data_IF_375492256112
#
_entry.id   IF_375492256112
#
_cell.length_a   1.000
_cell.length_b   1.000
_cell.length_c   1.000
_cell.angle_alpha   90.00
_cell.angle_beta   90.00
_cell.angle_gamma   90.00
#
_symmetry.space_group_name_H-M   'P 1'
#
loop_
_entity.id
_entity.type
_entity.pdbx_description
1 polymer ?
#
# COMPACT_ATOMS: atom_id res chain seq x y z
N UNK A 1 -40.92 37.15 -18.57
CA UNK A 1 -39.64 36.10 -18.45
C UNK A 1 -39.09 36.30 -16.90
N UNK A 2 -40.00 35.82 -15.78
CA UNK A 2 -39.38 35.68 -14.86
C UNK A 2 -38.29 34.62 -14.92
N UNK A 3 -37.05 34.89 -14.35
CA UNK A 3 -36.17 33.94 -14.16
C UNK A 3 -36.29 33.91 -12.44
N UNK A 4 -36.56 32.52 -11.93
CA UNK A 4 -36.45 32.19 -10.43
C UNK A 4 -35.40 31.48 -10.53
N UNK A 5 -34.79 32.54 -9.45
CA UNK A 5 -33.09 32.16 -9.34
C UNK A 5 -33.52 31.60 -7.55
N UNK A 6 -34.26 31.62 -6.81
CA UNK A 6 -33.98 31.43 -5.30
C UNK A 6 -33.65 29.98 -5.08
N UNK A 7 -33.73 28.80 -5.65
CA UNK A 7 -33.44 27.38 -5.45
C UNK A 7 -31.97 27.05 -5.59
N UNK A 8 -31.39 27.66 -6.51
CA UNK A 8 -29.89 27.51 -7.01
C UNK A 8 -28.73 27.95 -6.31
N UNK A 9 -28.86 29.20 -5.01
CA UNK A 9 -28.68 29.43 -4.45
C UNK A 9 -28.15 29.17 -2.67
N UNK A 10 -29.63 28.64 -2.81
CA UNK A 10 -29.18 27.67 -1.80
C UNK A 10 -29.17 26.04 -1.85
N UNK A 11 -29.15 26.15 -2.87
CA UNK A 11 -28.21 24.46 -3.22
C UNK A 11 -27.16 24.51 -3.00
N UNK A 12 -26.43 25.87 -3.91
CA UNK A 12 -24.80 26.29 -3.67
C UNK A 12 -24.77 26.45 -2.51
N UNK A 13 -25.15 27.08 -1.59
CA UNK A 13 -24.45 27.19 -0.50
C UNK A 13 -24.79 26.22 0.54
N UNK A 14 -25.25 25.22 0.51
CA UNK A 14 -25.45 24.14 1.03
C UNK A 14 -24.83 22.92 0.67
N UNK A 15 -23.98 22.71 -0.98
CA UNK A 15 -22.64 22.00 -1.38
C UNK A 15 -21.65 22.38 -0.89
N UNK A 16 -21.46 24.36 -1.08
CA UNK A 16 -19.93 24.80 -0.24
C UNK A 16 -20.17 24.61 0.97
N UNK A 17 -21.15 24.44 1.69
CA UNK A 17 -20.97 24.01 3.40
C UNK A 17 -20.96 22.68 3.53
N UNK A 18 -20.82 21.69 2.66
CA UNK A 18 -20.52 20.63 2.70
C UNK A 18 -18.66 20.43 2.19
N UNK A 19 -18.22 21.46 1.66
CA UNK A 19 -16.64 21.77 0.87
C UNK A 19 -16.05 22.43 1.49
N UNK A 20 -15.56 22.74 2.76
CA UNK A 20 -14.49 23.68 3.35
C UNK A 20 -13.44 23.53 2.99
N UNK A 21 -13.16 22.91 2.36
CA UNK A 21 -12.00 23.13 1.93
C UNK A 21 -12.04 24.27 0.25
N UNK A 22 -13.59 23.66 -0.25
CA UNK A 22 -13.28 24.51 -1.49
C UNK A 22 -13.99 26.48 -1.34
N UNK A 23 -15.04 26.25 0.15
CA UNK A 23 -15.68 27.91 0.64
C UNK A 23 -14.18 28.49 1.24
N UNK A 24 -13.12 27.83 1.73
CA UNK A 24 -12.21 28.59 2.26
C UNK A 24 -11.11 29.09 1.08
N UNK A 25 -10.57 28.51 -0.14
CA UNK A 25 -10.49 28.90 -1.47
C UNK A 25 -11.11 29.92 -2.25
N UNK A 26 -12.45 29.85 -2.18
CA UNK A 26 -13.32 30.76 -2.59
C UNK A 26 -13.70 31.81 -1.73
N UNK A 27 -13.71 32.17 -0.64
CA UNK A 27 -13.68 33.15 0.30
C UNK A 27 -12.09 33.89 0.27
N UNK A 28 -11.01 32.87 0.26
CA UNK A 28 -10.07 33.96 -0.27
C UNK A 28 -9.53 34.50 -1.21
N UNK A 29 -10.21 33.80 -2.33
CA UNK A 29 -9.93 34.14 -3.85
C UNK A 29 -10.59 35.93 -3.48
N UNK A 30 -12.41 35.90 -2.97
CA UNK A 30 -12.96 37.34 -2.77
C UNK A 30 -12.17 37.94 -2.01
N UNK A 31 -12.06 37.70 -0.91
CA UNK A 31 -10.79 38.99 -0.27
C UNK A 31 -9.54 39.17 -0.95
N UNK A 32 -8.79 38.93 -1.76
CA UNK A 32 -7.77 38.82 -2.30
C UNK A 32 -8.46 39.51 -3.67
N UNK A 33 -9.40 39.61 -4.70
CA UNK A 33 -9.91 40.45 -4.78
C UNK A 33 -10.38 42.01 -4.64
N UNK A 34 -10.94 41.90 -3.38
CA UNK A 34 -11.82 43.37 -2.99
C UNK A 34 -10.73 44.02 -2.72
N UNK A 35 -9.70 43.41 -2.24
CA UNK A 35 -7.95 43.83 -1.74
C UNK A 35 -7.51 44.40 -2.75
N UNK A 36 -7.80 43.87 -3.89
CA UNK A 36 -6.98 44.23 -5.27
C UNK A 36 -7.93 46.04 -5.61
N UNK A 37 -9.36 45.93 -5.91
CA UNK A 37 -9.66 46.88 -6.03
C UNK A 37 -9.90 47.85 -5.29
N UNK A 38 -9.66 47.70 -3.34
CA UNK A 38 -9.46 48.47 -2.65
C UNK A 38 -8.35 49.67 -3.15
N UNK A 39 -7.14 49.30 -3.47
CA UNK A 39 -5.87 49.62 -3.77
C UNK A 39 -5.66 50.92 -4.24
N UNK A 40 -6.72 51.16 -5.35
CA UNK A 40 -6.80 52.28 -5.56
C UNK A 40 -7.49 53.41 -4.61
N UNK A 41 -8.16 53.32 -4.06
CA UNK A 41 -8.74 54.47 -3.10
C UNK A 41 -8.26 54.54 -1.75
N UNK A 42 -7.24 53.40 -1.23
CA UNK A 42 -7.05 53.15 0.04
C UNK A 42 -5.79 52.00 -0.01
N UNK A 43 -4.59 52.81 -0.98
CA UNK A 43 -3.21 51.40 -0.48
C UNK A 43 -2.87 50.88 0.34
N UNK A 44 -2.88 51.26 1.29
CA UNK A 44 -2.54 50.50 2.44
C UNK A 44 -2.92 49.61 3.03
N UNK A 45 -5.06 50.31 3.20
CA UNK A 45 -5.67 48.95 3.36
C UNK A 45 -6.34 47.79 2.44
N UNK A 46 -5.72 48.46 1.14
CA UNK A 46 -6.02 47.16 -0.20
C UNK A 46 -4.96 46.37 0.11
N UNK A 47 -3.95 46.64 0.15
CA UNK A 47 -2.41 46.05 0.02
C UNK A 47 -2.75 44.86 1.25
N UNK A 48 -3.19 45.36 2.41
CA UNK A 48 -3.31 45.06 3.66
C UNK A 48 -4.35 42.95 3.23
N UNK A 49 -5.72 44.14 2.83
CA UNK A 49 -7.34 42.92 2.73
C UNK A 49 -6.47 42.09 1.60
N UNK A 50 -5.53 42.27 0.37
CA UNK A 50 -5.24 41.30 -0.57
C UNK A 50 -4.15 40.60 0.12
N UNK A 51 -3.29 40.78 1.40
CA UNK A 51 -1.96 39.80 1.91
C UNK A 51 -3.16 38.58 2.70
N UNK A 52 -3.74 39.26 2.93
CA UNK A 52 -5.03 38.62 3.77
C UNK A 52 -5.22 37.12 2.83
N UNK A 53 -5.98 37.73 1.94
CA UNK A 53 -6.79 36.69 0.91
C UNK A 53 -5.37 35.57 0.12
N UNK A 54 -4.46 36.34 -0.01
CA UNK A 54 -3.53 35.81 -0.22
C UNK A 54 -2.75 34.41 0.63
N UNK A 55 -2.85 34.93 2.15
CA UNK A 55 -2.28 33.81 2.78
C UNK A 55 -3.17 32.59 2.97
N UNK A 56 -4.93 32.91 2.75
CA UNK A 56 -5.67 32.06 3.32
C UNK A 56 -5.91 31.29 1.47
N UNK A 57 -5.37 31.44 0.71
CA UNK A 57 -5.03 30.83 -0.28
C UNK A 57 -4.04 29.98 -0.11
N UNK A 58 -2.67 30.24 0.09
CA UNK A 58 -1.88 29.07 0.88
C UNK A 58 -2.52 28.25 1.61
N UNK A 59 -3.07 28.70 2.60
CA UNK A 59 -3.65 27.51 3.57
C UNK A 59 -4.85 26.83 2.99
N UNK A 60 -5.38 27.14 1.74
CA UNK A 60 -6.50 26.31 1.71
C UNK A 60 -5.56 25.35 0.97
N UNK A 61 -4.58 25.36 -0.08
CA UNK A 61 -3.41 24.83 -1.10
C UNK A 61 -3.06 23.43 -0.35
N UNK A 62 -2.50 24.31 1.21
CA UNK A 62 -1.84 23.39 1.99
C UNK A 62 -2.53 22.34 3.00
N UNK A 63 -3.80 22.81 3.31
CA UNK A 63 -4.90 22.16 3.57
C UNK A 63 -5.36 20.93 2.89
N UNK A 64 -5.55 21.53 1.42
CA UNK A 64 -5.88 20.43 0.42
C UNK A 64 -5.00 19.10 0.23
N UNK A 65 -3.79 19.77 0.43
CA UNK A 65 -2.57 18.70 0.11
C UNK A 65 -2.58 18.12 1.68
N UNK A 66 -2.49 18.56 2.85
CA UNK A 66 -2.76 17.54 3.65
C UNK A 66 -3.81 16.46 3.99
N UNK A 67 -5.02 17.33 3.31
CA UNK A 67 -6.18 16.17 3.43
C UNK A 67 -6.34 14.98 2.07
N UNK A 68 -5.85 15.46 1.15
CA UNK A 68 -5.04 14.61 0.13
C UNK A 68 -4.29 13.20 0.18
N UNK A 69 -3.35 13.77 1.29
CA UNK A 69 -1.95 13.26 1.40
C UNK A 69 -2.46 12.40 2.41
N UNK A 70 -3.55 12.30 3.57
CA UNK A 70 -4.16 11.52 4.54
C UNK A 70 -5.12 10.89 4.13
N UNK A 71 -5.98 11.03 2.58
CA UNK A 71 -6.79 9.88 2.00
C UNK A 71 -5.69 9.47 1.47
N UNK A 72 -5.11 9.33 0.38
CA UNK A 72 -4.23 8.77 -0.32
C UNK A 72 -3.42 8.40 0.48
N UNK A 73 -3.09 7.94 1.35
CA UNK A 73 -1.64 7.48 1.92
C UNK A 73 -1.68 5.57 1.51
N UNK A 74 -1.83 5.62 0.26
CA UNK A 74 -1.72 4.62 -0.63
C UNK A 74 -1.35 5.39 -2.01
N UNK A 75 -1.05 6.69 -2.57
CA UNK A 75 -0.24 7.21 -3.87
C UNK A 75 1.14 7.46 -3.21
N UNK A 76 1.79 6.32 -3.35
CA UNK A 76 3.49 6.57 -3.49
C UNK A 76 3.79 7.57 -4.19
N UNK A 77 3.80 8.84 -3.73
CA UNK A 77 4.54 9.83 -4.37
C UNK A 77 6.09 9.62 -4.37
N UNK A 78 6.76 8.96 -5.08
CA UNK A 78 7.93 8.60 -5.67
C UNK A 78 8.96 9.22 -5.16
N UNK A 79 9.33 9.60 -3.56
CA UNK A 79 10.54 10.34 -2.91
C UNK A 79 11.08 8.80 -3.13
N UNK A 80 11.97 8.89 -3.73
CA UNK A 80 13.33 8.01 -3.51
C UNK A 80 12.98 7.47 -2.07
N UNK A 81 13.25 6.26 -1.85
CA UNK A 81 12.46 5.21 -0.56
C UNK A 81 13.51 6.18 0.56
N UNK A 82 12.95 6.75 1.02
CA UNK A 82 13.07 6.97 2.69
C UNK A 82 12.53 5.75 3.01
N UNK A 83 13.66 4.56 3.54
CA UNK A 83 13.49 3.48 4.15
C UNK A 83 12.42 3.64 5.15
N UNK A 84 11.00 3.73 5.14
CA UNK A 84 10.53 2.59 6.29
C UNK A 84 10.88 1.08 5.46
N UNK A 85 11.87 0.78 6.61
CA UNK A 85 11.28 -0.66 6.07
C UNK A 85 10.12 -1.37 6.20
N UNK A 86 9.54 -1.79 5.38
CA UNK A 86 8.60 -2.98 5.42
C UNK A 86 8.35 -4.01 5.98
N UNK A 87 9.92 -4.50 6.54
CA UNK A 87 9.97 -5.67 6.85
C UNK A 87 11.21 -5.46 7.92
N UNK A 88 11.56 -5.38 9.17
CA UNK A 88 11.86 -5.52 9.95
C UNK A 88 11.99 -6.78 11.07
N UNK A 89 13.32 -7.02 11.60
CA UNK A 89 13.68 -7.65 12.55
C UNK A 89 13.93 -7.37 13.94
N UNK A 90 12.92 -7.35 14.82
CA UNK A 90 13.55 -6.85 16.25
C UNK A 90 13.31 -8.20 17.54
N UNK A 91 14.47 -8.54 17.90
CA UNK A 91 15.07 -9.46 19.15
C UNK A 91 14.56 -10.63 17.79
N UNK A 92 13.42 -11.70 18.49
CA UNK A 92 13.52 -12.76 17.88
C UNK A 92 12.46 -12.70 16.74
N UNK A 93 11.79 -11.99 16.51
CA UNK A 93 10.81 -11.76 15.54
C UNK A 93 11.21 -11.33 14.24
N UNK A 94 10.43 -11.51 13.73
CA UNK A 94 10.29 -11.11 11.86
C UNK A 94 9.21 -10.08 11.90
N UNK A 95 8.96 -8.97 11.87
CA UNK A 95 8.04 -7.88 11.68
C UNK A 95 7.22 -7.04 10.15
N UNK A 96 6.10 -7.40 9.69
CA UNK A 96 5.74 -6.83 8.18
C UNK A 96 4.73 -5.88 8.67
N UNK A 97 5.27 -4.63 8.50
CA UNK A 97 4.05 -3.77 8.24
C UNK A 97 2.96 -3.57 6.85
N UNK A 98 1.85 -3.62 7.53
CA UNK A 98 0.50 -3.73 6.35
C UNK A 98 0.78 -2.82 5.33
N UNK A 99 0.91 -3.28 3.95
CA UNK A 99 1.00 -1.94 2.64
C UNK A 99 -0.37 -1.40 2.50
N UNK A 100 -0.49 -0.06 1.67
CA UNK A 100 -1.41 0.03 1.84
C UNK A 100 -2.66 -0.28 1.09
N UNK A 101 -2.53 -1.17 0.19
CA UNK A 101 -3.59 -2.03 -0.24
C UNK A 101 -4.26 -3.19 0.64
N UNK A 102 -4.04 -3.18 2.03
CA UNK A 102 -4.67 -3.61 2.87
C UNK A 102 -3.84 -5.08 2.83
N UNK A 103 -2.77 -5.39 2.22
CA UNK A 103 -2.36 -7.17 2.46
C UNK A 103 -0.80 -7.06 3.02
N UNK A 104 -0.45 -7.73 3.27
CA UNK A 104 0.86 -8.48 3.81
C UNK A 104 1.85 -9.04 2.63
N UNK A 105 3.00 -7.96 2.33
CA UNK A 105 3.79 -8.76 1.39
C UNK A 105 5.47 -8.42 2.16
N UNK A 106 5.82 -9.83 1.88
CA UNK A 106 7.41 -10.25 2.87
C UNK A 106 8.21 -10.30 1.51
N UNK A 107 9.72 -9.77 1.26
CA UNK A 107 10.47 -9.73 0.81
C UNK A 107 11.07 -10.90 1.14
N UNK A 108 11.32 -11.43 0.44
CA UNK A 108 12.44 -12.80 0.47
C UNK A 108 13.02 -13.59 -0.26
N UNK A 109 14.08 -14.36 -0.21
CA UNK A 109 15.20 -14.95 -1.08
C UNK A 109 14.09 -16.12 -1.72
N UNK A 110 14.00 -16.66 -2.69
CA UNK A 110 14.15 -17.82 -2.78
C UNK A 110 14.96 -18.57 -3.72
N UNK A 111 15.81 -20.09 -3.14
CA UNK A 111 16.88 -20.31 -4.04
C UNK A 111 17.84 -18.99 -4.31
N UNK A 112 18.21 -18.28 -3.41
CA UNK A 112 19.39 -16.96 -3.88
C UNK A 112 18.50 -15.61 -4.47
N UNK A 113 17.16 -15.68 -5.12
CA UNK A 113 16.63 -14.94 -5.95
C UNK A 113 15.44 -13.93 -5.17
N UNK A 114 15.34 -12.88 -5.14
CA UNK A 114 14.54 -11.90 -4.48
C UNK A 114 13.19 -12.01 -5.02
N UNK A 115 12.47 -11.63 -4.45
CA UNK A 115 10.94 -12.01 -4.64
C UNK A 115 9.84 -10.97 -3.93
N UNK A 116 9.13 -10.26 -4.25
CA UNK A 116 7.94 -10.34 -3.30
C UNK A 116 6.84 -11.34 -3.03
N UNK A 117 6.40 -11.61 -1.82
CA UNK A 117 5.50 -12.82 -1.56
C UNK A 117 4.30 -12.16 -0.94
N UNK A 118 2.63 -11.93 -1.83
CA UNK A 118 2.02 -11.84 -0.42
C UNK A 118 1.20 -12.61 0.43
N UNK A 119 1.10 -12.84 1.80
CA UNK A 119 0.70 -13.46 3.05
C UNK A 119 -0.40 -13.73 2.49
N UNK A 120 -1.23 -15.29 2.39
CA UNK A 120 -2.35 -15.50 2.45
C UNK A 120 -2.83 -16.72 3.50
N UNK A 121 -3.47 -16.27 4.28
CA UNK A 121 -3.52 -17.47 4.95
C UNK A 121 -4.68 -18.46 4.66
N UNK A 122 -5.57 -17.74 3.59
CA UNK A 122 -6.61 -18.94 2.91
C UNK A 122 -5.53 -20.04 2.18
N UNK A 123 -4.40 -19.56 1.61
CA UNK A 123 -3.68 -20.51 0.55
C UNK A 123 -2.98 -21.31 1.58
N UNK A 124 -3.43 -23.23 1.43
CA UNK A 124 -2.93 -23.99 1.73
C UNK A 124 -1.44 -24.25 1.88
N UNK A 125 -1.32 -23.83 0.50
CA UNK A 125 0.22 -24.24 -0.13
C UNK A 125 0.64 -23.05 -0.72
N UNK A 126 2.12 -22.89 -0.10
CA UNK A 126 2.71 -21.62 -0.79
C UNK A 126 2.86 -21.62 -2.33
N UNK A 127 2.49 -20.64 -3.36
CA UNK A 127 2.68 -20.58 -4.55
C UNK A 127 3.55 -19.67 -4.98
N UNK A 128 4.32 -20.22 -6.26
CA UNK A 128 5.21 -19.49 -7.03
C UNK A 128 4.30 -19.27 -8.32
N UNK A 129 5.12 -17.69 -8.94
CA UNK A 129 4.66 -17.87 -10.46
C UNK A 129 5.53 -17.84 -11.35
N UNK A 130 5.49 -18.78 -12.48
CA UNK A 130 6.24 -19.51 -13.31
C UNK A 130 7.52 -18.32 -13.50
N UNK A 131 7.37 -17.70 -13.42
CA UNK A 131 8.46 -16.67 -14.05
C UNK A 131 9.69 -16.68 -12.63
N UNK A 132 8.63 -16.97 -11.26
CA UNK A 132 9.62 -16.92 -10.07
C UNK A 132 10.46 -18.21 -9.94
N UNK A 133 10.03 -19.50 -10.37
CA UNK A 133 9.98 -20.57 -10.42
C UNK A 133 11.50 -20.81 -11.10
N UNK A 134 11.13 -20.23 -12.24
CA UNK A 134 12.15 -20.30 -13.34
C UNK A 134 13.59 -19.20 -13.00
N UNK A 135 13.14 -18.27 -12.65
CA UNK A 135 14.32 -17.75 -11.93
C UNK A 135 15.30 -18.20 -10.88
N UNK A 136 14.33 -18.21 -9.93
CA UNK A 136 15.34 -19.47 -8.72
C UNK A 136 15.78 -21.06 -9.34
N UNK A 137 15.57 -21.01 -10.23
CA UNK A 137 16.10 -22.53 -10.86
C UNK A 137 15.16 -24.04 -10.43
N UNK A 138 13.92 -23.59 -9.95
CA UNK A 138 13.05 -24.74 -9.60
C UNK A 138 12.98 -25.73 -10.50
N UNK A 139 13.37 -27.25 -10.11
CA UNK A 139 13.31 -27.87 -11.36
C UNK A 139 11.63 -28.47 -10.74
N UNK A 140 10.82 -28.85 -12.19
CA UNK A 140 9.73 -29.68 -11.92
C UNK A 140 10.24 -31.35 -11.43
N UNK A 141 9.45 -31.58 -10.61
CA UNK A 141 9.19 -32.99 -10.16
C UNK A 141 9.92 -34.57 -10.97
N UNK A 142 10.73 -34.95 -11.17
CA UNK A 142 11.09 -35.99 -12.39
C UNK A 142 9.67 -37.21 -12.43
N UNK A 143 8.71 -37.35 -11.57
CA UNK A 143 7.39 -37.10 -11.76
C UNK A 143 6.57 -35.80 -11.93
N UNK A 144 5.89 -35.53 -13.03
CA UNK A 144 5.11 -34.55 -12.71
C UNK A 144 3.87 -34.27 -12.01
N UNK A 145 3.90 -34.05 -10.64
CA UNK A 145 2.04 -34.43 -10.37
C UNK A 145 1.43 -32.93 -10.35
N UNK A 146 1.01 -33.20 -11.42
CA UNK A 146 0.19 -32.27 -11.98
C UNK A 146 -1.40 -32.30 -10.62
N UNK A 147 -1.46 -31.02 -9.69
CA UNK A 147 -2.53 -31.04 -9.04
C UNK A 147 -3.54 -29.68 -9.55
N UNK A 148 -5.26 -30.16 -8.81
CA UNK A 148 -6.33 -29.15 -9.32
C UNK A 148 -5.74 -28.59 -8.33
N UNK A 149 -5.89 -27.15 -8.51
CA UNK A 149 -6.19 -25.90 -7.37
C UNK A 149 -7.04 -25.74 -7.46
N UNK A 150 -7.71 -25.44 -5.75
CA UNK A 150 -9.17 -25.18 -6.43
C UNK A 150 -8.84 -23.09 -5.46
N UNK A 151 -9.35 -22.23 -6.37
CA UNK A 151 -8.71 -20.94 -6.03
C UNK A 151 -10.31 -20.12 -6.03
N UNK A 152 -10.47 -18.67 -5.59
CA UNK A 152 -11.52 -18.16 -5.96
C UNK A 152 -11.82 -17.92 -7.28
N UNK A 153 -11.30 -17.80 -8.18
CA UNK A 153 -11.66 -17.72 -9.73
C UNK A 153 -11.84 -19.23 -10.65
N UNK A 154 -12.01 -20.39 -9.58
CA UNK A 154 -12.25 -22.04 -10.22
C UNK A 154 -10.99 -22.55 -9.81
N UNK A 155 -10.73 -24.06 -10.54
CA UNK A 155 -9.79 -24.70 -10.53
C UNK A 155 -8.92 -24.08 -11.75
N UNK A 156 -7.62 -24.34 -11.27
CA UNK A 156 -6.35 -24.05 -11.88
C UNK A 156 -5.65 -25.47 -11.86
N UNK A 157 -4.78 -25.71 -12.79
CA UNK A 157 -4.01 -26.66 -12.52
C UNK A 157 -2.74 -26.09 -12.50
N UNK A 158 -2.04 -26.45 -11.29
CA UNK A 158 -0.56 -26.47 -10.47
C UNK A 158 0.04 -27.46 -10.81
N UNK A 159 1.59 -27.17 -10.66
CA UNK A 159 2.63 -28.39 -10.06
C UNK A 159 3.31 -28.36 -8.94
N UNK A 160 3.19 -29.58 -8.23
CA UNK A 160 3.92 -29.65 -7.04
C UNK A 160 5.25 -29.69 -7.09
N UNK A 161 6.08 -28.68 -6.85
CA UNK A 161 7.96 -27.98 -6.54
C UNK A 161 8.08 -28.47 -5.31
N UNK A 162 9.36 -28.66 -5.16
CA UNK A 162 9.74 -28.18 -3.64
C UNK A 162 10.89 -27.12 -3.99
N UNK A 163 11.38 -26.27 -2.92
CA UNK A 163 12.21 -25.24 -2.70
C UNK A 163 13.09 -25.46 -1.88
N UNK A 164 14.21 -25.25 -2.10
CA UNK A 164 15.29 -25.90 -0.95
C UNK A 164 15.50 -24.76 0.04
N UNK A 165 15.51 -23.16 -0.22
CA UNK A 165 15.40 -22.02 0.79
C UNK A 165 14.13 -21.14 0.64
N UNK A 166 13.71 -20.49 1.34
CA UNK A 166 12.72 -19.68 1.43
C UNK A 166 13.39 -19.12 2.82
N UNK A 167 14.05 -17.45 2.20
CA UNK A 167 14.60 -16.78 3.34
C UNK A 167 14.02 -15.21 3.69
N UNK A 168 13.57 -15.28 4.76
CA UNK A 168 13.21 -13.38 4.96
C UNK A 168 13.23 -12.91 6.32
N UNK A 169 13.53 -11.83 6.64
CA UNK A 169 13.79 -11.73 7.66
C UNK A 169 15.04 -12.48 8.43
N UNK A 170 14.42 -12.96 10.21
CA UNK A 170 15.39 -13.93 10.65
C UNK A 170 14.68 -15.33 10.45
N UNK A 171 14.37 -15.76 9.28
CA UNK A 171 13.31 -16.70 9.52
C UNK A 171 14.25 -17.65 7.94
N UNK A 172 14.01 -18.79 7.93
CA UNK A 172 14.26 -19.73 6.87
C UNK A 172 13.21 -21.10 6.89
N UNK A 173 12.87 -21.00 5.78
CA UNK A 173 11.83 -22.52 5.43
C UNK A 173 13.08 -23.28 4.50
N UNK A 174 13.37 -24.41 4.80
CA UNK A 174 14.37 -25.55 3.91
C UNK A 174 12.89 -26.30 3.51
N UNK A 175 13.13 -26.77 2.68
CA UNK A 175 13.28 -27.82 1.59
C UNK A 175 10.97 -27.85 1.73
N UNK A 176 10.81 -26.94 1.24
CA UNK A 176 9.22 -26.40 1.49
C UNK A 176 9.10 -26.87 0.18
N UNK A 177 7.51 -27.84 0.02
CA UNK A 177 6.27 -28.20 -0.77
C UNK A 177 5.78 -26.46 -1.01
N UNK A 178 6.24 -26.52 -2.31
CA UNK A 178 5.19 -25.13 -2.90
C UNK A 178 4.65 -26.13 -4.11
N UNK A 179 3.88 -24.92 -5.30
CA UNK A 179 3.39 -25.31 -6.51
C UNK A 179 3.48 -23.92 -7.44
N UNK A 180 3.51 -24.23 -8.57
CA UNK A 180 3.84 -23.55 -9.61
C UNK A 180 2.28 -23.41 -10.38
N UNK A 181 1.75 -22.27 -10.20
CA UNK A 181 0.40 -22.09 -10.73
C UNK A 181 0.62 -20.69 -12.15
N UNK A 182 -0.01 -21.30 -13.26
CA UNK A 182 0.29 -20.32 -13.76
C UNK A 182 -0.65 -19.21 -14.30
N UNK A 183 -2.25 -19.39 -13.57
CA UNK A 183 -3.30 -18.24 -13.66
C UNK A 183 -2.41 -17.07 -12.06
N UNK A 184 -1.37 -17.46 -11.47
CA UNK A 184 -0.82 -16.04 -10.67
C UNK A 184 -0.24 -15.13 -11.10
N UNK A 185 -0.04 -15.21 -12.29
CA UNK A 185 0.50 -14.09 -13.11
C UNK A 185 1.80 -13.93 -12.85
N UNK A 186 2.22 -13.15 -11.97
CA UNK A 186 3.66 -12.40 -11.53
C UNK A 186 3.74 -12.46 -9.92
N UNK A 187 2.92 -13.07 -9.18
CA UNK A 187 2.38 -12.90 -7.89
C UNK A 187 3.07 -14.31 -6.89
N UNK A 188 3.61 -14.21 -6.25
CA UNK A 188 3.93 -15.62 -5.08
C UNK A 188 3.41 -15.18 -3.95
N UNK A 189 3.38 -16.67 -3.38
CA UNK A 189 1.91 -16.38 -2.31
C UNK A 189 2.39 -17.11 -1.35
N UNK A 190 2.93 -16.75 0.27
CA UNK A 190 3.16 -17.78 1.30
C UNK A 190 2.01 -18.19 2.21
N UNK A 191 2.29 -19.50 1.72
CA UNK A 191 0.74 -20.57 2.60
C UNK A 191 0.65 -20.47 4.09
N UNK A 192 -0.57 -21.26 4.29
CA UNK A 192 -0.28 -22.18 5.28
C UNK A 192 0.50 -22.66 5.69
N UNK A 193 1.12 -23.61 4.56
CA UNK A 193 2.15 -24.68 4.50
C UNK A 193 3.20 -24.26 5.43
N UNK A 194 3.70 -22.83 5.14
CA UNK A 194 5.13 -22.49 5.71
C UNK A 194 4.15 -21.36 6.91
N UNK A 195 3.70 -21.20 7.05
CA UNK A 195 3.24 -20.21 8.37
C UNK A 195 2.85 -21.03 9.68
N UNK A 196 2.41 -22.06 9.43
CA UNK A 196 1.96 -23.03 10.43
C UNK A 196 3.66 -24.03 10.76
N UNK A 197 4.45 -24.02 10.00
CA UNK A 197 5.92 -24.27 10.54
C UNK A 197 6.67 -23.25 11.35
N UNK A 198 6.34 -21.86 11.88
CA UNK A 198 6.88 -20.94 12.70
C UNK A 198 6.74 -21.50 13.77
N UNK A 199 6.81 -21.01 15.11
CA UNK A 199 6.49 -21.02 16.72
C UNK A 199 5.60 -20.52 16.90
N UNK A 200 4.84 -19.25 15.78
CA UNK A 200 3.47 -18.68 16.06
C UNK A 200 3.94 -17.61 15.16
N UNK A 201 2.29 -16.85 14.19
CA UNK A 201 2.50 -16.02 13.42
C UNK A 201 1.26 -15.22 14.11
N UNK A 202 1.07 -13.53 13.89
CA UNK A 202 -0.39 -12.82 14.74
C UNK A 202 -0.01 -11.56 14.11
N UNK A 203 -1.32 -11.01 13.83
CA UNK A 203 -1.19 -9.63 13.72
C UNK A 203 -1.74 -8.16 14.67
N UNK A 204 -1.15 -7.82 14.98
CA UNK A 204 -1.32 -6.34 16.26
C UNK A 204 -1.59 -5.22 14.67
N UNK A 205 -2.82 -4.97 15.33
CA UNK A 205 -3.13 -3.62 14.23
C UNK A 205 -2.56 -3.78 13.07
N UNK A 206 -1.71 -2.93 12.28
CA UNK A 206 -1.13 -2.75 11.28
C UNK A 206 0.04 -4.10 10.99
N UNK A 207 0.22 -4.65 11.57
CA UNK A 207 1.63 -5.45 11.61
C UNK A 207 1.43 -7.11 11.96
N UNK A 208 2.32 -7.92 10.71
CA UNK A 208 2.24 -9.33 11.06
C UNK A 208 3.87 -9.36 11.44
N UNK A 209 3.52 -10.41 12.19
CA UNK A 209 4.25 -10.42 13.66
C UNK A 209 4.85 -12.24 13.19
N UNK A 210 5.74 -12.53 12.90
CA UNK A 210 6.25 -14.13 12.65
C UNK A 210 7.30 -14.06 14.02
N UNK A 211 7.09 -15.45 13.87
CA UNK A 211 8.23 -16.12 15.12
C UNK A 211 8.42 -17.46 14.66
N UNK A 212 9.97 -17.21 14.06
CA UNK A 212 10.58 -18.69 13.90
C UNK A 212 10.70 -19.70 15.41
N UNK A 213 10.81 -20.77 14.96
CA UNK A 213 10.98 -21.84 16.12
C UNK A 213 12.78 -21.84 16.31
N UNK A 214 13.40 -21.94 15.09
CA UNK A 214 14.72 -21.20 15.10
C UNK A 214 15.24 -19.99 14.41
N UNK A 215 15.32 -18.72 15.07
CA UNK A 215 16.02 -17.89 14.50
C UNK A 215 17.03 -17.75 13.98
N UNK A 216 17.35 -17.05 12.40
CA UNK A 216 18.76 -17.07 11.67
C UNK A 216 18.89 -15.97 11.79
N UNK A 217 20.41 -15.49 11.48
CA UNK A 217 20.83 -14.44 11.50
C UNK A 217 20.41 -13.59 10.09
N UNK A 218 20.26 -12.50 10.52
CA UNK A 218 19.56 -11.31 9.44
C UNK A 218 20.94 -11.56 8.26
N UNK A 219 20.78 -11.64 6.91
CA UNK A 219 21.58 -11.36 6.17
C UNK A 219 22.05 -9.81 5.62
N UNK A 220 23.11 -9.12 5.67
CA UNK A 220 22.99 -7.38 5.55
C UNK A 220 23.18 -7.86 3.56
N UNK A 221 22.52 -7.65 3.01
CA UNK A 221 22.32 -7.25 1.47
C UNK A 221 23.20 -5.94 1.21
#
# INVERSE_FOLDING_TARGET
MNLEIPDQLDELATYLAGQPLLALALGALLVTMIGGLLRGPLPFLGGFVKGVGNLGLVAALLLTIAQFARLNTGFDFALPQVGIERQSVEGSETRVAMAPDGHFWIRASINGVERDFLVDTGATLTALAPVTAQAAQIEPSPVPRRIAMRTANGTVPAELVTVDELRFGNIVARDLDAVVAPGLGEQNVIGMNLLSRLASWRVEGRTLILVPNHPQPVEEV
#
